data_IF_460064284760
#
_entry.id   IF_460064284760
#
_cell.length_a   1.000
_cell.length_b   1.000
_cell.length_c   1.000
_cell.angle_alpha   90.00
_cell.angle_beta   90.00
_cell.angle_gamma   90.00
#
_symmetry.space_group_name_H-M   'P 1'
#
loop_
_entity.id
_entity.type
_entity.pdbx_description
1 polymer ?
#
# COMPACT_ATOMS: atom_id res chain seq x y z
N UNK A 1 -42.42 23.90 -8.14
CA UNK A 1 -41.06 24.70 -8.67
C UNK A 1 -40.58 23.65 -6.91
N UNK A 2 -39.79 22.48 -6.86
CA UNK A 2 -39.42 21.94 -5.96
C UNK A 2 -37.92 21.78 -6.05
N UNK A 3 -37.78 22.46 -4.60
CA UNK A 3 -36.02 22.38 -4.26
C UNK A 3 -35.91 21.09 -3.18
N UNK A 4 -35.16 20.18 -3.60
CA UNK A 4 -35.23 19.03 -3.10
C UNK A 4 -33.59 19.67 -2.24
N UNK A 5 -33.69 19.49 -0.96
CA UNK A 5 -32.31 20.22 -0.17
C UNK A 5 -31.22 18.37 -0.53
N UNK A 6 -30.23 18.73 -1.19
CA UNK A 6 -29.06 18.32 -1.23
C UNK A 6 -28.47 17.69 -0.02
N UNK A 7 -29.21 17.05 1.16
CA UNK A 7 -28.48 16.43 2.41
C UNK A 7 -27.42 15.86 2.24
N UNK A 8 -25.91 16.41 2.14
CA UNK A 8 -24.37 15.82 2.26
C UNK A 8 -24.57 15.08 3.53
N UNK A 9 -24.85 14.03 3.44
CA UNK A 9 -24.53 13.14 4.76
C UNK A 9 -22.23 12.85 4.57
N UNK A 10 -22.21 13.61 4.90
CA UNK A 10 -20.37 12.81 5.05
C UNK A 10 -20.48 11.81 5.91
N UNK A 11 -20.39 9.88 5.45
CA UNK A 11 -19.86 8.94 6.07
C UNK A 11 -18.21 8.98 6.95
N UNK A 12 -18.30 9.65 7.77
CA UNK A 12 -17.42 9.12 8.65
C UNK A 12 -16.81 7.77 9.26
N UNK A 13 -16.05 7.13 8.48
CA UNK A 13 -15.79 5.76 8.59
C UNK A 13 -14.61 5.80 10.19
N UNK A 14 -15.42 6.16 11.41
CA UNK A 14 -15.32 5.89 12.91
C UNK A 14 -14.92 3.94 13.12
N UNK A 15 -13.47 4.04 12.68
CA UNK A 15 -12.96 2.57 13.14
C UNK A 15 -12.61 2.72 14.65
N UNK A 16 -13.57 2.72 15.69
CA UNK A 16 -13.46 2.93 16.91
C UNK A 16 -13.24 1.59 17.52
N UNK A 17 -12.40 1.44 18.22
CA UNK A 17 -11.95 0.66 19.92
C UNK A 17 -13.17 0.95 20.72
N UNK A 18 -13.56 0.10 21.40
CA UNK A 18 -14.64 0.55 22.51
C UNK A 18 -14.20 1.31 22.93
N UNK A 19 -15.79 2.24 23.33
CA UNK A 19 -16.38 3.04 24.26
C UNK A 19 -18.13 3.14 23.91
N UNK A 20 -18.82 2.75 24.89
CA UNK A 20 -20.49 3.23 24.52
C UNK A 20 -20.44 3.96 24.68
N UNK A 21 -21.38 4.40 23.06
CA UNK A 21 -22.38 5.47 22.99
C UNK A 21 -23.09 5.81 21.60
N UNK A 22 -24.41 4.92 20.89
CA UNK A 22 -24.60 4.64 20.18
C UNK A 22 -24.14 5.77 18.93
N UNK A 23 -22.94 4.81 18.67
CA UNK A 23 -22.61 5.29 16.95
C UNK A 23 -23.02 4.44 15.98
N UNK A 24 -23.35 4.86 15.24
CA UNK A 24 -23.94 3.54 14.02
C UNK A 24 -22.63 3.45 13.33
N UNK A 25 -22.64 1.65 14.27
CA UNK A 25 -21.66 0.72 13.29
C UNK A 25 -21.58 0.56 11.81
N UNK A 26 -20.71 1.21 11.40
CA UNK A 26 -20.52 1.24 9.93
C UNK A 26 -20.09 -0.05 9.45
N UNK A 27 -20.76 -0.52 8.47
CA UNK A 27 -20.88 -1.95 8.04
C UNK A 27 -19.81 -2.02 7.23
N UNK A 28 -19.63 -3.58 7.29
CA UNK A 28 -18.09 -4.04 6.55
C UNK A 28 -17.86 -3.55 5.23
N UNK A 29 -19.07 -3.90 4.69
CA UNK A 29 -19.43 -2.90 2.80
C UNK A 29 -18.81 -1.69 3.04
N UNK A 30 -19.90 -0.63 3.65
CA UNK A 30 -19.37 0.45 4.16
C UNK A 30 -17.99 1.26 4.38
N UNK A 31 -17.25 0.33 5.17
CA UNK A 31 -15.79 0.21 5.36
C UNK A 31 -15.12 0.29 4.35
N UNK A 32 -15.56 -0.89 3.09
CA UNK A 32 -14.36 -1.20 2.12
C UNK A 32 -14.80 0.02 0.89
N UNK A 33 -15.44 0.83 0.96
CA UNK A 33 -16.33 1.51 -0.11
C UNK A 33 -16.06 2.62 0.52
N UNK A 34 -15.99 3.05 1.79
CA UNK A 34 -15.40 4.49 2.33
C UNK A 34 -13.59 4.06 1.83
N UNK A 35 -12.95 3.29 2.32
CA UNK A 35 -11.46 3.08 1.63
C UNK A 35 -11.44 3.41 -0.03
N UNK A 36 -12.25 2.84 -0.42
CA UNK A 36 -11.81 3.19 -1.88
C UNK A 36 -12.31 4.45 -2.80
N UNK A 37 -12.77 5.54 -1.47
CA UNK A 37 -13.16 6.72 -1.96
C UNK A 37 -11.86 7.28 -1.40
N UNK A 38 -10.80 7.18 -0.60
CA UNK A 38 -10.12 7.77 0.70
C UNK A 38 -10.67 8.66 1.56
N UNK A 39 -11.99 8.13 2.01
CA UNK A 39 -12.23 8.27 3.46
C UNK A 39 -12.00 7.30 4.43
N UNK A 40 -10.43 7.82 5.04
CA UNK A 40 -10.34 7.51 5.65
C UNK A 40 -9.85 8.01 6.99
N UNK A 41 -9.80 8.13 8.24
CA UNK A 41 -9.93 8.50 9.65
C UNK A 41 -8.23 9.31 9.23
N UNK A 42 -8.49 10.56 8.65
CA UNK A 42 -6.92 11.22 8.36
C UNK A 42 -5.94 12.13 9.63
N UNK A 43 -6.66 12.00 10.69
CA UNK A 43 -6.23 12.98 11.34
C UNK A 43 -5.37 12.88 12.78
N UNK A 44 -4.91 11.51 13.12
CA UNK A 44 -4.76 10.60 13.88
C UNK A 44 -3.29 10.42 13.89
N UNK A 45 -2.40 11.21 13.42
CA UNK A 45 -0.88 10.73 13.01
C UNK A 45 -0.67 9.94 14.65
N UNK A 46 -0.49 8.64 14.04
CA UNK A 46 0.01 7.41 14.68
C UNK A 46 1.40 6.63 14.23
N UNK A 47 2.67 6.43 15.01
CA UNK A 47 3.23 5.83 14.59
C UNK A 47 3.33 4.29 14.98
N UNK A 48 3.70 3.37 14.30
CA UNK A 48 4.22 1.92 14.52
C UNK A 48 4.41 0.74 13.54
N UNK A 49 4.68 -0.21 13.78
CA UNK A 49 4.93 -1.17 13.06
C UNK A 49 3.31 -1.98 13.25
N UNK A 50 2.86 -2.37 11.84
CA UNK A 50 1.74 -3.01 11.84
C UNK A 50 2.11 -4.13 11.05
N UNK A 51 1.45 -5.50 11.23
CA UNK A 51 1.68 -6.23 10.64
C UNK A 51 0.32 -6.59 9.92
N UNK A 52 0.33 -7.19 8.69
CA UNK A 52 -0.72 -8.23 8.02
C UNK A 52 -0.03 -9.27 7.27
N UNK A 53 -1.05 -10.11 8.81
CA UNK A 53 -0.98 -11.95 8.57
C UNK A 53 -1.64 -12.51 9.30
N UNK A 54 -2.32 -12.74 8.00
CA UNK A 54 -3.99 -12.82 8.48
C UNK A 54 -4.28 -14.63 8.08
N UNK A 55 -5.05 -14.97 8.74
CA UNK A 55 -5.93 -16.85 9.06
C UNK A 55 -6.39 -17.27 7.99
N UNK A 56 -6.26 -18.49 7.31
CA UNK A 56 -7.05 -18.34 6.15
C UNK A 56 -7.06 -18.34 5.30
N UNK A 57 -5.12 -17.89 4.67
CA UNK A 57 -4.95 -16.82 3.66
C UNK A 57 -4.78 -18.51 2.79
N UNK A 58 -5.15 -18.43 1.50
CA UNK A 58 -5.40 -19.61 0.20
C UNK A 58 -4.54 -18.57 -0.61
N UNK A 59 -2.98 -19.61 -0.76
CA UNK A 59 -2.34 -19.17 -2.04
C UNK A 59 -2.96 -19.59 -3.34
N UNK A 60 -3.18 -20.24 -3.50
CA UNK A 60 -3.76 -20.85 -4.60
C UNK A 60 -5.28 -19.70 -5.28
N UNK A 61 -5.82 -19.24 -4.45
CA UNK A 61 -6.96 -17.63 -4.33
C UNK A 61 -6.10 -16.22 -4.80
N UNK A 62 -4.42 -16.43 -4.26
CA UNK A 62 -4.21 -15.15 -4.16
C UNK A 62 -2.15 -15.53 -4.39
N UNK A 63 -2.28 -15.93 -5.51
CA UNK A 63 -0.76 -16.17 -6.12
C UNK A 63 0.35 -15.07 -6.06
N UNK A 64 0.11 -14.16 -6.17
CA UNK A 64 0.57 -12.50 -6.33
C UNK A 64 0.67 -11.70 -4.55
N UNK A 65 0.05 -12.47 -3.84
CA UNK A 65 0.23 -11.39 -3.02
C UNK A 65 0.57 -11.99 -1.53
N UNK A 66 1.42 -11.32 -0.30
CA UNK A 66 2.03 -12.07 0.35
C UNK A 66 1.33 -12.19 1.47
N UNK A 67 1.72 -13.12 2.24
CA UNK A 67 0.97 -13.75 3.43
C UNK A 67 1.49 -13.23 4.72
N UNK A 68 2.69 -12.56 4.73
CA UNK A 68 2.92 -12.00 5.50
C UNK A 68 3.98 -10.37 5.75
N UNK A 69 3.09 -9.82 5.55
CA UNK A 69 3.83 -8.46 5.38
C UNK A 69 4.05 -6.91 6.70
N UNK A 70 5.39 -7.04 7.20
CA UNK A 70 5.71 -5.82 8.47
C UNK A 70 5.53 -4.63 7.43
N UNK A 71 4.65 -3.79 8.07
CA UNK A 71 5.06 -2.09 7.54
C UNK A 71 5.43 -1.46 8.54
N UNK A 72 6.29 -0.61 8.92
CA UNK A 72 6.79 0.48 10.02
C UNK A 72 6.05 1.61 9.24
N UNK A 73 4.92 2.37 9.71
CA UNK A 73 4.42 3.68 9.65
C UNK A 73 4.60 4.89 10.55
N UNK A 74 4.89 5.68 9.68
CA UNK A 74 5.82 6.76 10.98
C UNK A 74 4.26 7.79 11.16
N UNK A 75 3.05 7.48 10.34
CA UNK A 75 1.56 8.97 10.02
C UNK A 75 0.43 7.87 10.72
N UNK A 76 0.23 6.55 9.81
CA UNK A 76 -0.85 5.93 10.38
C UNK A 76 -1.17 4.62 10.26
N UNK A 77 -0.12 4.28 11.66
CA UNK A 77 -0.55 2.99 12.27
C UNK A 77 -1.34 2.68 12.86
N UNK A 78 -2.73 3.32 13.49
CA UNK A 78 -3.88 3.14 13.75
C UNK A 78 -4.50 2.98 12.37
N UNK A 79 -4.73 3.72 11.40
CA UNK A 79 -5.98 3.10 9.94
C UNK A 79 -4.91 1.85 9.68
N UNK A 80 -3.44 1.41 9.56
CA UNK A 80 -3.22 -0.11 8.95
C UNK A 80 -3.44 -0.65 9.83
N UNK A 81 -4.08 -0.82 11.35
CA UNK A 81 -4.28 -1.94 11.94
C UNK A 81 -5.84 -2.17 11.60
N UNK A 82 -6.76 -1.11 11.22
CA UNK A 82 -8.34 -1.33 10.96
C UNK A 82 -7.59 -2.24 9.46
N UNK A 83 -7.53 -1.64 8.26
CA UNK A 83 -7.08 -2.25 7.71
C UNK A 83 -7.20 -3.78 7.87
N UNK A 84 -5.82 -4.38 8.77
CA UNK A 84 -5.64 -5.54 8.92
C UNK A 84 -6.67 -6.34 9.52
N UNK A 85 -7.31 -5.56 10.03
CA UNK A 85 -8.80 -6.40 10.99
C UNK A 85 -9.85 -6.48 9.75
N UNK A 86 -10.01 -5.63 9.13
CA UNK A 86 -10.99 -5.76 7.99
C UNK A 86 -10.25 -6.81 6.88
N UNK A 87 -9.03 -7.12 6.25
CA UNK A 87 -8.75 -8.01 5.93
C UNK A 87 -9.29 -9.69 6.49
N UNK A 88 -8.70 -9.74 7.66
CA UNK A 88 -8.72 -10.90 8.50
C UNK A 88 -10.53 -11.21 7.95
N UNK A 89 -11.67 -10.09 8.56
CA UNK A 89 -12.67 -10.76 8.17
C UNK A 89 -12.89 -10.86 6.56
N UNK A 90 -12.59 -10.58 5.77
CA UNK A 90 -12.37 -10.38 4.25
C UNK A 90 -12.05 -11.94 4.04
N UNK A 91 -10.69 -12.18 4.75
CA UNK A 91 -10.22 -13.87 4.25
C UNK A 91 -11.44 -15.15 5.21
N UNK A 92 -11.92 -14.60 5.94
CA UNK A 92 -12.79 -15.28 6.93
C UNK A 92 -13.98 -15.53 6.28
N UNK A 93 -14.64 -14.69 4.97
CA UNK A 93 -15.67 -14.65 4.33
C UNK A 93 -15.51 -15.39 2.99
N UNK A 94 -14.25 -15.58 2.40
CA UNK A 94 -13.70 -16.04 1.45
C UNK A 94 -13.93 -14.57 0.37
N UNK A 95 -14.04 -13.39 1.23
CA UNK A 95 -14.03 -12.22 -0.34
C UNK A 95 -12.77 -11.31 -0.60
N UNK A 96 -12.31 -12.28 -1.68
CA UNK A 96 -11.11 -12.38 -1.92
C UNK A 96 -10.50 -11.19 -2.56
N UNK A 97 -11.71 -10.27 -3.36
CA UNK A 97 -11.50 -9.07 -4.32
C UNK A 97 -11.31 -8.22 -2.82
N UNK A 98 -12.00 -8.08 -2.10
CA UNK A 98 -12.15 -6.95 -1.10
C UNK A 98 -10.30 -7.30 -0.19
N UNK A 99 -9.98 -8.14 -0.03
CA UNK A 99 -8.96 -8.69 0.59
C UNK A 99 -7.50 -8.38 -0.21
N UNK A 100 -7.53 -8.20 -1.61
CA UNK A 100 -6.77 -7.41 -2.43
C UNK A 100 -6.61 -5.93 -2.33
N UNK A 101 -7.96 -5.40 -1.99
CA UNK A 101 -7.83 -4.38 -1.95
C UNK A 101 -7.35 -3.82 -0.85
N UNK A 102 -7.85 -4.37 0.19
CA UNK A 102 -7.23 -4.22 1.71
C UNK A 102 -5.54 -4.08 2.17
N UNK A 103 -5.54 -5.34 1.28
CA UNK A 103 -3.39 -5.43 1.18
C UNK A 103 -2.58 -4.52 0.78
N UNK A 104 -3.63 -4.08 -0.61
CA UNK A 104 -2.97 -2.67 -1.29
C UNK A 104 -3.05 -1.99 -0.94
N UNK A 105 -4.01 -1.57 0.25
CA UNK A 105 -4.06 -0.42 0.74
C UNK A 105 -3.13 -0.26 2.07
N UNK A 106 -2.96 -1.39 2.76
CA UNK A 106 -2.12 -1.39 3.47
C UNK A 106 -0.36 -1.38 3.08
N UNK A 107 -0.55 -1.51 1.82
CA UNK A 107 0.73 -1.65 1.22
C UNK A 107 1.38 -0.16 0.96
N UNK A 108 -0.14 1.02 0.72
CA UNK A 108 -0.15 2.41 0.08
C UNK A 108 0.08 2.94 1.56
N UNK A 109 0.58 2.27 2.78
CA UNK A 109 0.66 3.36 4.12
C UNK A 109 -0.86 3.59 4.49
N UNK A 110 -1.88 2.60 3.78
CA UNK A 110 -3.26 3.67 4.05
C UNK A 110 -3.30 4.85 3.65
N UNK A 111 -2.44 6.04 2.77
CA UNK A 111 -2.85 7.11 2.36
C UNK A 111 -4.11 7.38 1.75
N UNK A 112 -4.82 8.44 2.09
CA UNK A 112 -5.80 8.26 1.66
C UNK A 112 -6.03 8.85 0.25
N UNK A 113 -5.01 10.08 -0.28
CA UNK A 113 -4.89 10.09 -1.73
C UNK A 113 -4.48 9.09 -2.56
N UNK A 114 -3.81 7.91 -2.29
CA UNK A 114 -3.46 6.77 -2.70
C UNK A 114 -4.10 6.23 -2.60
N UNK A 115 -5.23 6.05 -2.43
CA UNK A 115 -6.27 5.19 -1.95
C UNK A 115 -7.92 5.26 -2.59
N UNK A 116 -7.54 6.34 -3.10
CA UNK A 116 -8.89 6.97 -3.86
C UNK A 116 -8.53 6.01 -5.07
N UNK A 117 -9.79 5.60 -5.43
CA UNK A 117 -10.39 4.50 -6.68
C UNK A 117 -9.67 5.48 -8.55
N UNK A 118 -9.47 6.64 -7.80
CA UNK A 118 -9.43 7.76 -9.38
C UNK A 118 -7.64 7.62 -9.66
N UNK A 119 -6.88 7.60 -8.46
CA UNK A 119 -5.04 7.59 -8.21
C UNK A 119 -4.67 6.35 -8.86
N UNK A 120 -3.62 6.88 -9.37
CA UNK A 120 -2.75 5.71 -10.30
C UNK A 120 -2.38 4.76 -9.64
N UNK A 121 -1.88 4.85 -7.91
CA UNK A 121 -1.21 3.88 -7.20
C UNK A 121 -2.51 2.79 -6.69
N UNK A 122 -3.63 3.27 -6.15
CA UNK A 122 -4.54 2.09 -5.74
C UNK A 122 -4.67 0.78 -7.37
N UNK A 123 -4.51 1.50 -8.14
CA UNK A 123 -5.01 1.17 -9.92
C UNK A 123 -3.66 0.19 -10.01
N UNK A 124 -2.69 0.53 -9.70
CA UNK A 124 -1.37 0.00 -9.89
C UNK A 124 -1.38 -1.10 -9.00
N UNK A 125 -1.53 -0.87 -8.33
CA UNK A 125 -1.11 -2.43 -6.69
C UNK A 125 -2.51 -3.30 -6.90
N UNK A 126 -3.46 -3.17 -7.64
CA UNK A 126 -5.02 -3.80 -7.85
C UNK A 126 -4.31 -4.29 -9.11
N UNK A 127 -3.50 -4.08 -9.91
CA UNK A 127 -3.14 -4.51 -11.19
C UNK A 127 -2.32 -5.63 -10.76
N UNK A 128 -1.53 -5.30 -9.66
CA UNK A 128 -0.45 -6.22 -10.11
C UNK A 128 -0.64 -7.41 -8.91
N UNK A 129 -1.69 -7.61 -8.19
CA UNK A 129 -2.75 -8.82 -7.89
C UNK A 129 -3.07 -9.48 -8.82
N UNK A 130 -3.49 -9.41 -10.40
CA UNK A 130 -3.79 -10.09 -11.02
C UNK A 130 -2.46 -10.27 -12.13
N UNK A 131 -1.67 -9.49 -12.75
CA UNK A 131 -0.67 -9.55 -13.41
C UNK A 131 0.47 -10.33 -13.76
N UNK A 132 0.67 -11.21 -14.35
CA UNK A 132 2.14 -11.80 -14.20
C UNK A 132 2.92 -10.64 -14.38
N UNK A 133 3.75 -10.79 -14.00
CA UNK A 133 4.90 -9.35 -13.80
C UNK A 133 5.92 -9.86 -15.16
N UNK A 134 6.24 -10.91 -15.56
CA UNK A 134 7.20 -11.09 -16.68
C UNK A 134 6.38 -11.10 -17.73
N UNK A 135 5.25 -10.88 -18.32
CA UNK A 135 4.55 -11.12 -19.21
C UNK A 135 3.77 -10.18 -19.22
N UNK A 136 3.44 -9.04 -18.28
CA UNK A 136 2.25 -8.04 -18.43
C UNK A 136 0.86 -8.67 -18.48
N UNK A 137 0.63 -9.72 -18.60
CA UNK A 137 -0.49 -9.86 -19.05
C UNK A 137 -1.47 -10.18 -17.84
N UNK A 138 -2.82 -10.09 -17.66
CA UNK A 138 -3.29 -10.07 -16.67
C UNK A 138 -4.22 -11.40 -16.32
N UNK A 139 -4.29 -12.50 -15.44
CA UNK A 139 -4.87 -13.26 -15.32
C UNK A 139 -6.20 -13.12 -15.27
N UNK A 140 -7.07 -13.45 -16.40
CA UNK A 140 -8.71 -13.27 -16.37
C UNK A 140 -9.21 -14.24 -15.41
N UNK A 141 -8.85 -15.13 -14.89
CA UNK A 141 -9.37 -15.96 -13.67
C UNK A 141 -9.25 -15.35 -12.17
N UNK A 142 -8.27 -14.66 -12.38
CA UNK A 142 -8.07 -14.01 -11.04
C UNK A 142 -8.49 -12.63 -10.84
N UNK A 143 -9.11 -12.24 -11.98
CA UNK A 143 -9.88 -11.05 -12.32
C UNK A 143 -11.10 -11.04 -12.05
N UNK A 144 -12.01 -12.42 -12.39
CA UNK A 144 -12.71 -13.19 -12.23
C UNK A 144 -13.38 -13.16 -11.09
N UNK A 145 -12.16 -14.14 -10.64
CA UNK A 145 -12.43 -14.51 -8.64
C UNK A 145 -12.25 -13.28 -7.91
N UNK A 146 -11.44 -11.96 -8.26
CA UNK A 146 -11.69 -11.07 -7.19
C UNK A 146 -12.98 -10.20 -7.80
N UNK A 147 -13.27 -9.76 -8.68
CA UNK A 147 -14.52 -9.32 -9.40
C UNK A 147 -15.49 -10.10 -8.26
N UNK A 148 -16.06 -11.34 -8.73
CA UNK A 148 -16.84 -12.14 -8.23
C UNK A 148 -16.99 -12.14 -6.29
N UNK A 149 -15.90 -12.17 -5.85
CA UNK A 149 -15.96 -12.01 -4.90
C UNK A 149 -16.12 -10.76 -3.90
N UNK A 150 -15.96 -9.77 -4.41
CA UNK A 150 -15.95 -8.29 -3.78
C UNK A 150 -17.18 -8.26 -3.42
N UNK A 151 -17.26 -7.47 -2.14
CA UNK A 151 -18.53 -6.72 -1.07
C UNK A 151 -19.26 -5.60 -1.99
N UNK A 152 -18.20 -4.68 -2.55
CA UNK A 152 -18.46 -3.46 -3.50
C UNK A 152 -19.03 -3.35 -4.65
N UNK A 153 -19.80 -3.39 -5.08
CA UNK A 153 -20.23 -2.87 -7.05
C UNK A 153 -18.90 -2.03 -7.58
N UNK A 154 -18.89 -1.65 -6.78
CA UNK A 154 -17.22 -0.21 -7.53
C UNK A 154 -16.24 -0.99 -7.59
N UNK A 155 -15.87 -2.13 -6.77
CA UNK A 155 -14.82 -2.81 -6.36
C UNK A 155 -14.71 -3.77 -7.94
N UNK A 156 -16.16 -4.31 -7.82
CA UNK A 156 -16.38 -5.64 -9.07
C UNK A 156 -15.41 -4.97 -10.27
N UNK A 157 -16.33 -3.75 -10.63
CA UNK A 157 -16.27 -3.06 -11.85
C UNK A 157 -14.80 -2.52 -11.57
N UNK A 158 -14.40 -2.67 -11.07
CA UNK A 158 -12.76 -1.61 -11.16
C UNK A 158 -11.99 -3.44 -11.59
N UNK A 159 -12.02 -4.52 -10.93
CA UNK A 159 -11.52 -5.49 -11.24
C UNK A 159 -11.71 -6.02 -12.28
N UNK A 160 -12.95 -5.96 -13.03
CA UNK A 160 -13.51 -6.58 -14.51
C UNK A 160 -12.75 -5.16 -15.49
N UNK A 161 -12.78 -3.88 -15.47
CA UNK A 161 -12.15 -3.07 -16.27
C UNK A 161 -10.33 -2.68 -16.41
N UNK A 162 -10.15 -4.29 -15.28
CA UNK A 162 -8.30 -3.94 -15.72
C UNK A 162 -7.47 -4.55 -16.75
N UNK A 163 -6.77 -3.74 -17.46
CA UNK A 163 -6.09 -4.54 -18.62
C UNK A 163 -5.01 -4.59 -18.41
N UNK A 164 -4.25 -5.59 -19.63
CA UNK A 164 -3.16 -6.19 -19.44
C UNK A 164 -2.38 -4.65 -20.18
N UNK A 165 -1.04 -4.15 -19.56
CA UNK A 165 0.04 -3.72 -20.31
C UNK A 165 1.28 -3.88 -20.34
N UNK A 166 1.57 -4.65 -21.84
CA UNK A 166 2.98 -5.29 -22.35
C UNK A 166 3.64 -3.91 -22.30
N UNK A 167 3.68 -2.67 -22.33
CA UNK A 167 4.59 -1.74 -22.48
C UNK A 167 4.98 -1.16 -20.83
N UNK A 168 5.07 -2.09 -19.77
CA UNK A 168 5.25 -1.91 -18.12
C UNK A 168 6.88 -2.07 -18.16
N UNK A 169 7.78 -2.21 -18.94
CA UNK A 169 9.21 -1.99 -18.61
C UNK A 169 9.61 -2.79 -17.29
N UNK A 170 10.26 -3.53 -16.81
CA UNK A 170 10.74 -3.82 -16.06
C UNK A 170 12.15 -4.05 -16.25
N UNK A 171 13.49 -2.85 -15.53
CA UNK A 171 14.49 -2.81 -16.11
C UNK A 171 15.86 -2.66 -14.96
N UNK A 172 16.44 -3.73 -15.54
CA UNK A 172 18.13 -3.83 -14.85
C UNK A 172 18.81 -2.94 -15.69
N UNK A 173 20.00 -2.35 -15.08
CA UNK A 173 21.16 -2.88 -13.96
C UNK A 173 21.74 -1.68 -13.80
N UNK A 174 21.94 -0.97 -12.90
CA UNK A 174 22.76 0.28 -12.20
C UNK A 174 22.72 0.82 -10.76
N UNK A 175 23.54 1.23 -9.77
CA UNK A 175 23.82 1.15 -8.78
C UNK A 175 22.51 1.92 -8.07
N UNK A 176 21.50 3.14 -8.97
CA UNK A 176 20.28 3.45 -8.93
C UNK A 176 19.28 3.21 -10.01
N UNK A 177 18.37 2.74 -10.41
CA UNK A 177 17.59 2.54 -11.66
C UNK A 177 16.32 3.85 -11.21
N UNK A 178 15.92 4.41 -12.00
CA UNK A 178 14.71 5.10 -11.69
C UNK A 178 14.19 4.35 -12.72
N UNK A 179 12.20 4.62 -12.20
CA UNK A 179 11.50 4.15 -12.75
C UNK A 179 10.42 5.07 -12.82
N UNK A 180 9.14 4.98 -14.08
CA UNK A 180 8.04 5.63 -14.31
C UNK A 180 6.79 5.21 -13.62
N UNK A 181 6.91 4.34 -12.80
CA UNK A 181 5.97 3.54 -12.27
C UNK A 181 5.97 3.82 -10.92
N UNK A 182 5.14 3.70 -9.90
CA UNK A 182 4.78 3.91 -8.53
C UNK A 182 6.11 4.87 -8.06
N UNK A 183 5.08 5.41 -8.42
CA UNK A 183 6.01 7.25 -8.10
C UNK A 183 5.26 7.90 -6.85
N UNK A 184 6.12 8.25 -6.00
CA UNK A 184 5.90 9.35 -4.75
C UNK A 184 6.27 10.48 -4.97
N UNK A 185 5.62 11.16 -3.95
CA UNK A 185 6.06 12.70 -3.91
C UNK A 185 6.80 12.84 -3.63
N UNK A 186 7.92 14.03 -4.62
CA UNK A 186 9.35 14.05 -3.86
C UNK A 186 9.78 14.80 -2.06
N UNK A 187 8.21 15.96 -2.30
CA UNK A 187 8.24 16.54 -0.71
C UNK A 187 7.71 15.33 0.76
N UNK A 188 7.26 14.05 -0.20
CA UNK A 188 7.19 13.58 1.35
C UNK A 188 8.29 12.64 1.66
N UNK A 189 8.89 11.89 0.02
CA UNK A 189 9.82 11.18 0.52
C UNK A 189 11.05 11.99 0.71
N UNK A 190 11.83 13.36 0.67
CA UNK A 190 12.21 14.06 1.15
C UNK A 190 11.93 14.18 2.50
N UNK A 191 10.80 14.52 3.03
CA UNK A 191 10.43 14.46 4.83
C UNK A 191 10.97 12.61 5.68
N UNK A 192 10.33 12.06 4.18
CA UNK A 192 10.91 10.56 5.27
C UNK A 192 12.41 10.09 5.61
N UNK A 193 13.20 10.65 4.16
CA UNK A 193 14.92 10.44 3.97
C UNK A 193 15.29 11.38 5.41
N UNK A 194 14.39 12.70 5.41
CA UNK A 194 15.23 13.33 6.53
C UNK A 194 14.71 12.61 7.57
N UNK A 195 13.82 12.01 8.02
CA UNK A 195 13.65 11.36 9.30
C UNK A 195 14.45 10.12 9.54
N UNK A 196 14.54 9.36 8.62
CA UNK A 196 15.03 8.25 8.81
C UNK A 196 16.58 8.10 9.07
N UNK A 197 17.32 9.32 8.41
CA UNK A 197 18.66 9.77 8.21
C UNK A 197 19.25 9.78 10.21
N UNK A 198 18.18 10.47 10.71
CA UNK A 198 18.07 10.89 12.40
C UNK A 198 17.91 10.34 12.93
N UNK A 199 17.03 9.14 12.66
CA UNK A 199 16.77 8.22 13.81
C UNK A 199 17.27 7.30 14.23
N UNK A 200 17.74 7.32 15.53
CA UNK A 200 18.22 6.50 15.97
C UNK A 200 18.01 4.70 16.03
N UNK A 201 16.77 4.68 16.01
CA UNK A 201 15.50 3.33 15.76
C UNK A 201 16.53 2.23 15.31
N UNK A 202 16.02 1.57 15.27
CA UNK A 202 16.23 -0.07 15.08
C UNK A 202 14.87 -0.46 13.77
N UNK A 203 15.31 -1.28 12.77
CA UNK A 203 14.40 -1.86 11.95
C UNK A 203 14.29 -3.37 12.83
N UNK A 204 13.40 -3.87 13.10
CA UNK A 204 13.41 -5.15 13.30
C UNK A 204 13.16 -6.30 12.55
N UNK A 205 13.44 -7.57 12.47
CA UNK A 205 13.25 -8.98 11.54
C UNK A 205 11.78 -8.49 10.88
N UNK A 206 12.00 -8.95 9.85
CA UNK A 206 10.85 -9.11 9.08
C UNK A 206 9.86 -8.13 8.39
N UNK A 207 9.99 -6.83 9.31
CA UNK A 207 9.75 -5.36 8.77
C UNK A 207 10.54 -5.59 6.97
N UNK A 208 9.72 -5.19 6.20
CA UNK A 208 10.10 -5.14 4.83
C UNK A 208 9.92 -3.02 4.43
N UNK A 209 9.52 -2.13 4.66
CA UNK A 209 9.41 -0.70 4.37
C UNK A 209 9.63 -0.17 5.65
N UNK A 210 9.48 1.56 5.60
CA UNK A 210 9.09 2.33 6.40
C UNK A 210 8.78 3.23 5.47
N UNK A 211 7.53 3.84 5.77
CA UNK A 211 6.53 4.36 4.74
C UNK A 211 6.26 5.89 6.15
N UNK A 212 6.01 6.87 5.14
CA UNK A 212 5.34 8.25 5.95
C UNK A 212 4.17 9.18 4.81
N UNK A 213 3.66 8.88 4.97
CA UNK A 213 2.48 9.23 3.58
C UNK A 213 2.50 8.92 2.42
N UNK A 214 2.39 9.25 1.43
CA UNK A 214 2.66 8.38 -0.02
C UNK A 214 3.93 8.05 -0.70
N UNK A 215 4.90 7.82 0.77
CA UNK A 215 6.41 7.48 0.28
C UNK A 215 6.85 6.64 1.42
N UNK A 216 7.52 5.62 0.62
CA UNK A 216 8.10 4.24 1.04
C UNK A 216 9.45 4.14 1.22
N UNK A 217 10.20 3.44 1.93
CA UNK A 217 11.47 2.48 1.60
C UNK A 217 11.53 1.65 1.87
N UNK A 218 11.58 0.84 1.04
CA UNK A 218 11.74 -0.78 1.44
C UNK A 218 12.47 -1.62 0.88
N UNK A 219 12.37 -2.36 1.09
CA UNK A 219 13.91 -3.44 0.31
C UNK A 219 13.47 -5.13 0.26
N UNK A 220 14.29 -5.66 -0.32
CA UNK A 220 13.68 -6.91 -0.83
C UNK A 220 14.03 -8.34 -0.29
N UNK A 221 14.68 -8.07 0.86
CA UNK A 221 15.20 -9.84 2.54
C UNK A 221 14.91 -9.43 3.59
N UNK A 222 14.61 -10.30 4.23
CA UNK A 222 14.54 -9.77 5.73
C UNK A 222 15.97 -9.59 6.00
N UNK A 223 16.10 -8.27 7.01
CA UNK A 223 17.37 -7.63 7.32
C UNK A 223 17.06 -6.88 9.07
N UNK A 224 17.78 -6.89 9.93
CA UNK A 224 17.37 -6.14 11.16
C UNK A 224 18.71 -4.94 11.00
N UNK A 225 18.60 -3.93 11.52
CA UNK A 225 19.80 -2.55 11.31
C UNK A 225 19.20 -1.55 11.60
N UNK A 226 20.12 -0.57 12.12
CA UNK A 226 19.81 0.93 12.33
C UNK A 226 19.12 1.69 11.16
N UNK A 227 17.91 2.45 11.38
CA UNK A 227 17.08 3.07 9.92
C UNK A 227 17.82 3.80 9.33
N UNK A 228 18.85 4.59 10.44
CA UNK A 228 19.64 5.49 9.02
C UNK A 228 20.41 5.03 7.86
N UNK A 229 20.72 3.41 8.01
CA UNK A 229 21.39 3.15 6.96
C UNK A 229 20.40 2.78 5.81
N UNK A 230 19.04 3.13 5.67
CA UNK A 230 18.22 3.76 4.66
C UNK A 230 18.62 4.86 3.96
N UNK A 231 19.21 5.82 4.46
CA UNK A 231 19.43 7.27 4.23
C UNK A 231 20.20 7.24 2.59
N UNK A 232 21.57 6.66 2.55
CA UNK A 232 21.98 6.96 1.12
C UNK A 232 21.58 6.64 0.42
N UNK A 233 21.18 5.24 0.27
CA UNK A 233 20.04 4.75 -0.93
C UNK A 233 18.72 5.78 -1.54
N UNK A 234 17.58 6.14 -0.84
CA UNK A 234 17.27 6.55 -0.90
C UNK A 234 17.40 8.48 -1.12
N UNK A 235 18.29 8.50 -0.46
CA UNK A 235 19.01 10.18 -1.12
C UNK A 235 19.39 10.15 -2.17
N UNK A 236 20.49 8.82 -3.22
CA UNK A 236 20.71 9.02 -4.09
C UNK A 236 19.55 9.09 -5.24
N UNK A 237 18.46 7.98 -4.66
CA UNK A 237 17.28 8.41 -5.94
C UNK A 237 16.75 9.60 -5.99
N UNK A 238 16.79 10.74 -4.72
CA UNK A 238 16.13 11.84 -5.11
C UNK A 238 16.79 12.77 -6.24
N UNK A 239 17.96 12.31 -5.91
CA UNK A 239 19.25 13.18 -6.62
C UNK A 239 19.02 12.44 -8.01
N UNK A 240 18.81 11.71 -7.89
CA UNK A 240 19.04 10.77 -9.81
C UNK A 240 17.82 10.74 -10.13
N UNK A 241 16.61 10.12 -9.72
CA UNK A 241 15.33 9.90 -10.30
C UNK A 241 14.42 10.59 -10.12
N UNK A 242 14.60 12.05 -9.99
CA UNK A 242 12.87 13.09 -9.98
C UNK A 242 12.84 13.31 -11.09
N UNK A 243 11.36 13.01 -11.21
CA UNK A 243 11.10 13.80 -13.01
C UNK A 243 9.47 14.31 -12.00
N UNK A 244 9.15 16.21 -12.82
CA UNK A 244 8.35 16.56 -12.20
C UNK A 244 7.96 16.37 -10.96
N UNK A 245 8.41 16.38 -9.79
CA UNK A 245 8.07 16.61 -8.71
C UNK A 245 8.13 15.22 -7.88
N UNK A 246 8.08 14.02 -8.68
CA UNK A 246 7.67 12.62 -8.50
C UNK A 246 9.01 11.89 -8.62
N UNK A 247 9.27 11.15 -7.58
CA UNK A 247 10.59 9.65 -7.59
C UNK A 247 10.34 8.79 -7.65
N UNK A 248 10.78 7.44 -8.23
CA UNK A 248 10.57 6.33 -8.03
C UNK A 248 12.13 5.53 -8.63
N UNK A 249 12.68 4.61 -7.28
CA UNK A 249 13.78 4.39 -7.75
C UNK A 249 13.91 2.60 -7.46
N UNK A 250 15.15 2.15 -7.77
CA UNK A 250 15.71 0.74 -7.19
C UNK A 250 17.09 1.04 -7.00
N UNK A 251 17.40 1.01 -5.81
CA UNK A 251 19.02 0.88 -5.71
C UNK A 251 19.40 -0.43 -5.28
N UNK A 252 20.47 -0.87 -6.09
CA UNK A 252 21.40 -2.17 -5.71
C UNK A 252 22.32 -2.39 -4.82
N UNK A 253 22.45 -3.57 -4.47
CA UNK A 253 23.65 -3.64 -3.55
C UNK A 253 24.14 -2.84 -1.87
N UNK A 254 22.60 -2.67 -1.60
CA UNK A 254 22.27 -2.09 -0.65
C UNK A 254 22.81 -2.73 0.51
N UNK A 255 23.92 -2.38 1.59
CA UNK A 255 24.14 -3.27 2.56
C UNK A 255 23.52 -2.62 4.01
N UNK A 256 22.94 -3.46 4.68
CA UNK A 256 22.02 -3.18 5.78
C UNK A 256 23.12 -3.97 6.64
N UNK A 257 23.75 -3.73 7.03
CA UNK A 257 24.71 -4.57 8.80
C UNK A 257 25.02 -5.67 8.46
N UNK A 258 25.54 -5.62 6.84
CA UNK A 258 25.55 -7.31 6.43
C UNK A 258 24.89 -7.85 5.54
N UNK A 259 23.57 -7.55 5.61
CA UNK A 259 22.80 -7.86 4.56
C UNK A 259 22.88 -6.83 3.28
N UNK A 260 22.95 -7.82 2.59
CA UNK A 260 23.26 -7.13 0.75
C UNK A 260 22.03 -7.46 0.49
N UNK A 261 20.68 -6.07 0.43
CA UNK A 261 19.63 -5.96 -0.51
C UNK A 261 19.60 -4.85 -1.84
N UNK A 262 18.19 -5.21 -2.57
CA UNK A 262 17.91 -3.76 -3.20
C UNK A 262 16.90 -2.96 -2.13
N UNK A 263 17.10 -1.70 -1.97
CA UNK A 263 16.43 -0.92 -1.62
C UNK A 263 15.60 -0.23 -2.15
N UNK A 264 14.55 -0.21 -2.42
CA UNK A 264 13.47 1.04 -2.93
C UNK A 264 13.06 2.24 -2.69
N UNK A 265 12.54 3.39 -3.54
CA UNK A 265 11.96 4.51 -2.77
C UNK A 265 11.20 5.07 -3.68
N UNK A 266 9.70 4.51 -3.25
CA UNK A 266 8.22 4.33 -4.19
C UNK A 266 7.36 4.81 -3.34
N UNK A 267 6.01 4.69 -3.72
CA UNK A 267 4.71 4.80 -3.10
C UNK A 267 4.12 3.65 -2.52
N UNK A 268 5.22 3.02 -2.23
CA UNK A 268 4.33 1.45 -1.42
C UNK A 268 5.59 0.83 -0.98
N UNK A 269 5.00 -0.02 0.06
CA UNK A 269 5.84 -0.59 0.88
C UNK A 269 6.30 -2.20 0.32
N UNK A 270 6.25 -2.23 -0.88
CA UNK A 270 6.94 -3.67 -1.70
C UNK A 270 7.28 -3.12 -2.65
N UNK A 271 7.67 -4.13 -3.38
CA UNK A 271 8.46 -4.13 -4.67
C UNK A 271 9.42 -3.76 -4.90
N UNK A 272 10.41 -4.28 -4.35
CA UNK A 272 12.10 -4.50 -3.89
C UNK A 272 11.63 -5.83 -4.20
#
# INVERSE_FOLDING_TARGET
>A
MHKGLFNLAWVMAILATSVSCAQLEVSYEDSVAALLWGNVASDMWSEGVAWLNVTGFAPAKLPNVQNNVGLLSLDNWEGLNAIVDLAQVAVNQGLWGDFVLLWSAFLLNGWSESLNVSSVQIKEALWKAVADQTSGEVDANLVELYANTSSSESLRKIFADLQSDANREDRDWNKVVCSGSNQAEKSHCASLIDYVQRSPDRVKWGVRAVCWRNCCISWNQNASFEMGLLYNAARACIDTCTRSDHVSCRATEVSLEGTVVNQCLSNRAEGC
#
